data_IF_528693684934
#
_entry.id   IF_528693684934
#
_cell.length_a   1.000
_cell.length_b   1.000
_cell.length_c   1.000
_cell.angle_alpha   90.00
_cell.angle_beta   90.00
_cell.angle_gamma   90.00
#
_symmetry.space_group_name_H-M   'P 1'
#
loop_
_entity.id
_entity.type
_entity.pdbx_description
1 polymer ?
#
# COMPACT_ATOMS: atom_id res chain seq x y z
N UNK A 1 10.49 -19.66 -19.88
CA UNK A 1 10.48 -20.92 -20.77
C UNK A 1 11.60 -21.36 -21.40
N UNK A 2 11.93 -22.87 -21.68
CA UNK A 2 13.04 -23.50 -22.60
C UNK A 2 13.11 -23.03 -23.98
N UNK A 3 14.21 -22.43 -24.44
CA UNK A 3 13.94 -22.34 -25.72
C UNK A 3 14.14 -23.23 -26.95
N UNK A 4 14.70 -23.91 -26.17
CA UNK A 4 15.16 -25.68 -27.02
C UNK A 4 13.23 -25.98 -27.54
N UNK A 5 13.04 -26.74 -26.07
CA UNK A 5 12.02 -27.59 -25.82
C UNK A 5 10.59 -26.38 -26.17
N UNK A 6 10.19 -25.37 -25.78
CA UNK A 6 9.18 -24.87 -25.68
C UNK A 6 8.24 -24.99 -24.32
N UNK A 7 8.72 -25.54 -23.76
CA UNK A 7 8.60 -25.60 -22.18
C UNK A 7 8.40 -24.60 -21.59
N UNK A 8 7.87 -24.45 -20.55
CA UNK A 8 7.55 -22.67 -20.15
C UNK A 8 6.83 -23.11 -18.37
N UNK A 9 7.52 -23.16 -17.25
CA UNK A 9 6.91 -22.72 -16.02
C UNK A 9 7.05 -21.27 -15.04
N UNK A 10 6.65 -20.90 -14.02
CA UNK A 10 6.47 -20.01 -13.11
C UNK A 10 7.68 -20.23 -11.97
N UNK A 11 8.48 -19.29 -11.77
CA UNK A 11 9.23 -19.40 -10.65
C UNK A 11 8.44 -19.59 -8.91
N UNK A 12 6.64 -18.89 -9.16
CA UNK A 12 5.72 -19.04 -8.35
C UNK A 12 5.00 -20.55 -8.77
N UNK A 13 4.01 -20.84 -8.07
CA UNK A 13 3.21 -22.36 -8.54
C UNK A 13 2.03 -21.31 -9.00
N UNK A 14 1.51 -20.22 -9.32
CA UNK A 14 0.91 -19.89 -10.71
C UNK A 14 1.89 -18.35 -10.90
N UNK A 15 1.28 -18.26 -12.54
CA UNK A 15 -0.06 -18.63 -12.98
C UNK A 15 0.26 -20.03 -14.14
N UNK A 16 1.65 -20.44 -14.72
CA UNK A 16 2.35 -21.54 -14.82
C UNK A 16 3.12 -22.50 -14.11
N UNK A 17 2.47 -23.36 -13.68
CA UNK A 17 2.90 -24.57 -12.02
C UNK A 17 3.62 -25.62 -13.18
N UNK A 18 4.95 -25.66 -12.22
CA UNK A 18 5.97 -26.31 -12.80
C UNK A 18 5.84 -27.53 -11.64
N UNK A 19 6.64 -28.74 -12.01
CA UNK A 19 6.79 -29.76 -11.20
C UNK A 19 7.49 -29.62 -9.52
N UNK A 20 7.27 -30.37 -9.13
CA UNK A 20 7.89 -30.72 -7.38
C UNK A 20 7.30 -29.50 -7.08
N UNK A 21 8.26 -28.89 -5.40
CA UNK A 21 8.12 -28.19 -4.52
C UNK A 21 8.38 -26.71 -4.91
N UNK A 22 7.54 -25.91 -4.05
CA UNK A 22 7.54 -24.70 -3.83
C UNK A 22 7.72 -24.02 -2.65
N UNK A 23 9.25 -23.03 -2.62
CA UNK A 23 9.51 -22.47 -1.32
C UNK A 23 9.04 -21.29 -1.18
N UNK A 24 8.05 -20.52 -0.26
CA UNK A 24 7.95 -19.22 -0.22
C UNK A 24 8.64 -18.73 0.93
N UNK A 25 9.46 -18.24 1.17
CA UNK A 25 9.85 -17.02 2.54
C UNK A 25 9.28 -15.12 2.34
N UNK A 26 8.79 -15.32 3.41
CA UNK A 26 8.12 -14.21 3.75
C UNK A 26 8.93 -13.58 4.90
N UNK A 27 9.51 -11.86 4.45
CA UNK A 27 10.45 -11.06 5.50
C UNK A 27 9.97 -10.06 5.64
N UNK A 28 10.82 -9.32 6.53
CA UNK A 28 10.04 -7.68 6.60
C UNK A 28 10.63 -7.16 5.62
N UNK A 29 9.23 -6.64 4.87
CA UNK A 29 9.78 -5.39 3.40
C UNK A 29 9.99 -6.26 2.50
N UNK A 30 9.81 -7.99 2.28
CA UNK A 30 10.16 -8.72 0.78
C UNK A 30 9.85 -9.90 1.26
N UNK A 31 9.88 -10.53 -0.01
CA UNK A 31 9.50 -12.24 -0.40
C UNK A 31 10.52 -12.70 -1.45
N UNK A 32 10.56 -14.28 -0.76
CA UNK A 32 11.69 -14.85 -1.83
C UNK A 32 10.46 -15.85 -2.43
N UNK A 33 10.82 -16.42 -3.50
CA UNK A 33 9.57 -17.80 -4.09
C UNK A 33 11.01 -18.71 -4.39
N UNK A 34 11.37 -20.08 -4.17
CA UNK A 34 12.21 -20.59 -4.75
C UNK A 34 11.57 -21.86 -5.67
N UNK A 35 11.93 -22.30 -6.35
CA UNK A 35 11.41 -23.38 -7.20
C UNK A 35 12.67 -24.23 -8.42
N UNK A 36 12.50 -25.45 -8.45
CA UNK A 36 13.66 -25.86 -9.20
C UNK A 36 12.72 -26.77 -10.38
N UNK A 37 12.81 -26.62 -11.59
CA UNK A 37 12.17 -26.94 -12.88
C UNK A 37 13.39 -28.07 -13.93
N UNK A 38 12.99 -29.01 -13.85
CA UNK A 38 14.15 -29.93 -15.26
C UNK A 38 15.66 -28.90 -15.27
N UNK A 39 16.41 -29.34 -13.77
CA UNK A 39 17.59 -28.63 -13.64
C UNK A 39 17.89 -27.50 -13.49
N UNK A 40 16.89 -26.23 -13.77
CA UNK A 40 17.31 -24.52 -13.52
C UNK A 40 16.52 -24.77 -11.66
N UNK A 41 17.60 -23.81 -11.21
CA UNK A 41 16.70 -23.47 -10.23
C UNK A 41 16.81 -21.71 -10.43
N UNK A 42 15.36 -21.54 -9.79
CA UNK A 42 15.01 -20.15 -9.93
C UNK A 42 14.57 -19.78 -8.28
N UNK A 43 15.32 -18.74 -8.24
CA UNK A 43 15.16 -18.03 -6.56
C UNK A 43 14.53 -16.32 -7.22
N UNK A 44 13.46 -15.93 -7.08
CA UNK A 44 12.62 -14.74 -7.42
C UNK A 44 12.48 -13.99 -5.89
N UNK A 45 13.04 -12.80 -5.91
CA UNK A 45 13.12 -12.07 -4.41
C UNK A 45 12.41 -10.76 -5.03
N UNK A 46 10.75 -10.69 -4.36
CA UNK A 46 10.22 -9.34 -4.36
C UNK A 46 10.44 -8.70 -3.21
N UNK A 47 10.81 -7.02 -3.55
CA UNK A 47 10.65 -5.89 -2.52
C UNK A 47 9.79 -4.75 -3.17
N UNK A 48 9.88 -3.89 -2.51
CA UNK A 48 9.32 -2.23 -2.81
C UNK A 48 10.47 -1.49 -2.23
N UNK A 49 10.98 -0.63 -3.21
CA UNK A 49 11.83 0.06 -2.66
C UNK A 49 11.44 1.19 -1.25
N UNK A 50 12.24 1.68 -0.38
CA UNK A 50 11.93 2.52 1.07
C UNK A 50 11.03 4.19 0.58
N UNK A 51 11.96 4.13 -0.47
CA UNK A 51 11.52 5.59 -1.07
C UNK A 51 10.87 6.26 -2.43
N UNK A 52 11.30 5.19 -3.13
CA UNK A 52 10.71 5.37 -4.38
C UNK A 52 9.40 4.52 -4.35
N UNK A 53 8.19 5.30 -5.60
CA UNK A 53 7.18 4.34 -5.64
C UNK A 53 7.79 2.52 -6.96
N UNK A 54 8.38 1.79 -6.27
CA UNK A 54 8.82 0.89 -7.65
C UNK A 54 8.61 -0.33 -6.54
N UNK A 55 8.04 -1.14 -7.05
CA UNK A 55 8.12 -2.95 -6.90
C UNK A 55 9.65 -3.39 -7.66
N UNK A 56 10.62 -4.43 -7.29
CA UNK A 56 11.60 -4.33 -7.50
C UNK A 56 11.72 -5.89 -7.88
N UNK A 57 12.17 -6.81 -8.45
CA UNK A 57 11.87 -8.14 -9.01
C UNK A 57 13.57 -8.28 -9.10
N UNK A 58 14.21 -9.41 -8.20
CA UNK A 58 15.41 -10.53 -8.74
C UNK A 58 15.01 -11.32 -8.99
N UNK A 59 15.25 -11.88 -10.42
CA UNK A 59 15.34 -13.57 -10.70
C UNK A 59 16.51 -14.11 -10.68
N UNK A 60 16.86 -14.13 -9.90
CA UNK A 60 18.15 -15.87 -10.59
C UNK A 60 17.31 -17.20 -10.80
N UNK A 61 18.59 -17.01 -11.84
CA UNK A 61 18.50 -18.70 -12.73
C UNK A 61 19.82 -19.11 -12.07
N UNK A 62 20.02 -20.60 -12.23
CA UNK A 62 21.10 -21.36 -11.97
C UNK A 62 20.50 -22.53 -12.57
N UNK A 63 22.11 -22.82 -13.55
CA UNK A 63 21.89 -24.17 -14.30
C UNK A 63 22.26 -25.10 -13.47
N UNK A 64 21.93 -26.32 -13.19
CA UNK A 64 22.47 -27.34 -12.76
C UNK A 64 22.05 -28.46 -13.50
N UNK A 65 21.25 -28.48 -14.53
CA UNK A 65 21.11 -29.52 -15.38
C UNK A 65 21.97 -30.63 -16.17
N UNK A 66 23.48 -30.04 -16.50
CA UNK A 66 24.49 -31.10 -17.14
C UNK A 66 24.61 -30.83 -18.12
N UNK A 67 23.89 -29.70 -18.86
CA UNK A 67 23.79 -29.14 -20.14
C UNK A 67 24.15 -27.54 -20.39
N UNK A 68 24.23 -27.10 -21.51
CA UNK A 68 23.91 -25.47 -21.75
C UNK A 68 22.28 -25.39 -22.15
N UNK A 69 21.59 -24.30 -20.93
CA UNK A 69 20.32 -24.03 -21.63
C UNK A 69 20.10 -22.66 -22.23
N UNK A 70 18.86 -22.56 -23.24
CA UNK A 70 18.87 -21.52 -23.61
C UNK A 70 17.72 -20.90 -23.40
N UNK A 71 17.35 -20.31 -22.39
CA UNK A 71 16.52 -19.41 -21.82
C UNK A 71 15.80 -17.93 -22.32
N UNK A 72 14.23 -17.86 -21.70
CA UNK A 72 13.83 -16.64 -21.55
C UNK A 72 13.02 -16.37 -20.58
N UNK A 73 13.26 -15.62 -19.98
CA UNK A 73 12.40 -15.03 -18.73
C UNK A 73 11.59 -13.96 -18.80
N UNK A 74 9.65 -14.21 -18.72
CA UNK A 74 9.36 -13.03 -19.23
C UNK A 74 8.14 -12.31 -18.17
N UNK A 75 8.08 -11.38 -18.26
CA UNK A 75 7.07 -10.48 -16.89
C UNK A 75 6.15 -10.01 -18.13
N UNK A 76 4.63 -10.03 -16.90
CA UNK A 76 3.97 -9.62 -17.19
C UNK A 76 2.89 -8.67 -16.23
N UNK A 77 2.50 -8.00 -16.51
CA UNK A 77 1.16 -6.98 -15.58
C UNK A 77 0.30 -6.46 -16.48
N UNK A 78 -1.06 -6.54 -15.84
CA UNK A 78 -1.99 -6.04 -16.29
C UNK A 78 -2.66 -4.49 -16.24
N UNK A 79 -2.73 -3.58 -16.69
CA UNK A 79 -2.90 -2.22 -16.10
C UNK A 79 -4.03 -2.10 -16.05
N UNK A 80 -4.42 -1.67 -14.50
CA UNK A 80 -5.49 -1.09 -14.51
C UNK A 80 -5.48 0.53 -14.22
N UNK A 81 -4.60 1.75 -14.22
CA UNK A 81 -4.53 2.98 -13.85
C UNK A 81 -5.73 3.49 -14.00
N UNK A 82 -6.32 3.76 -12.87
CA UNK A 82 -8.33 3.99 -12.88
C UNK A 82 -8.81 3.21 -12.00
N UNK A 83 -10.14 3.39 -11.51
CA UNK A 83 -10.54 2.90 -10.74
C UNK A 83 -10.86 1.10 -10.84
N UNK A 84 -11.00 0.77 -12.33
CA UNK A 84 -11.00 -0.20 -13.09
C UNK A 84 -10.52 -0.54 -14.63
N UNK A 85 -10.18 -1.68 -14.65
CA UNK A 85 -9.83 -1.67 -16.24
C UNK A 85 -10.81 -1.50 -17.14
N UNK A 86 -11.63 -1.86 -17.31
CA UNK A 86 -13.21 -2.09 -18.03
C UNK A 86 -13.16 -0.62 -17.91
N UNK A 87 -13.20 0.15 -17.15
CA UNK A 87 -13.34 1.86 -17.61
C UNK A 87 -12.14 2.49 -18.41
N UNK A 88 -10.48 2.12 -17.33
CA UNK A 88 -9.69 2.72 -17.90
C UNK A 88 -8.70 1.99 -19.40
N UNK A 89 -8.93 0.77 -19.50
CA UNK A 89 -8.41 -0.26 -20.88
C UNK A 89 -8.69 0.99 -22.06
N UNK A 90 -9.12 1.51 -22.34
CA UNK A 90 -9.82 2.61 -23.65
C UNK A 90 -9.06 3.87 -23.68
N UNK A 91 -8.40 4.47 -22.34
CA UNK A 91 -8.25 5.10 -22.32
C UNK A 91 -6.39 5.16 -21.88
N UNK A 92 -5.70 3.88 -21.79
CA UNK A 92 -4.33 4.03 -21.34
C UNK A 92 -3.53 3.97 -23.01
N UNK A 93 -2.66 4.72 -22.90
CA UNK A 93 -1.85 4.44 -24.06
C UNK A 93 -0.35 3.91 -23.71
N UNK A 94 0.25 2.79 -24.41
CA UNK A 94 1.36 2.62 -24.16
C UNK A 94 3.13 3.29 -24.93
N UNK A 95 4.12 3.28 -24.63
CA UNK A 95 5.31 3.45 -25.29
C UNK A 95 6.21 2.55 -24.88
N UNK A 96 7.66 2.41 -25.70
CA UNK A 96 8.59 2.25 -25.09
C UNK A 96 9.63 3.22 -24.77
N UNK A 97 9.82 2.24 -23.15
CA UNK A 97 11.13 2.86 -22.40
C UNK A 97 12.24 3.34 -23.23
N UNK A 98 13.21 4.17 -22.68
CA UNK A 98 14.55 4.34 -22.71
C UNK A 98 15.16 3.48 -21.83
N UNK A 99 16.00 2.05 -21.49
CA UNK A 99 16.38 1.30 -20.59
C UNK A 99 17.34 0.98 -21.42
N UNK A 100 19.28 1.90 -20.96
CA UNK A 100 20.33 1.06 -21.12
C UNK A 100 19.90 -0.41 -20.85
N UNK A 101 20.61 -1.81 -21.25
CA UNK A 101 20.93 -2.71 -20.50
C UNK A 101 19.57 -3.46 -20.65
N UNK A 102 18.54 -3.25 -21.16
CA UNK A 102 16.66 -3.93 -21.28
C UNK A 102 16.09 -3.17 -22.31
N UNK A 103 14.68 -3.79 -21.78
CA UNK A 103 13.68 -2.78 -22.46
C UNK A 103 12.53 -2.69 -21.72
N UNK A 104 11.77 -1.80 -21.55
CA UNK A 104 10.74 -1.80 -20.66
C UNK A 104 9.53 -0.59 -21.65
N UNK A 105 8.26 -0.58 -20.77
CA UNK A 105 7.03 -0.31 -21.13
C UNK A 105 6.47 0.70 -20.66
N UNK A 106 6.08 2.20 -20.87
CA UNK A 106 5.51 3.56 -19.85
C UNK A 106 4.20 3.23 -20.54
N UNK A 107 2.99 3.32 -19.94
CA UNK A 107 1.79 3.51 -19.53
C UNK A 107 1.33 4.71 -18.99
N UNK A 108 0.55 5.51 -19.83
CA UNK A 108 -0.45 6.51 -19.00
C UNK A 108 -1.98 6.50 -19.14
N UNK A 109 -2.30 6.97 -18.24
CA UNK A 109 -3.79 6.83 -18.87
C UNK A 109 -4.42 8.90 -18.66
N UNK A 110 -4.25 9.49 -19.30
CA UNK A 110 -4.78 11.11 -19.52
C UNK A 110 -6.25 11.17 -18.76
N UNK A 111 -7.15 10.40 -18.65
CA UNK A 111 -8.36 10.19 -18.27
C UNK A 111 -8.82 10.29 -16.82
N UNK A 112 -8.89 11.19 -16.26
CA UNK A 112 -9.18 10.78 -15.01
C UNK A 112 -9.14 12.58 -14.30
N UNK A 113 -10.07 12.54 -13.21
CA UNK A 113 -10.25 13.31 -13.04
C UNK A 113 -9.78 14.07 -11.26
N UNK A 114 -8.71 13.81 -10.78
CA UNK A 114 -7.76 13.37 -9.76
C UNK A 114 -6.18 14.26 -10.10
N UNK A 115 -6.29 14.97 -11.70
CA UNK A 115 -5.16 15.50 -12.08
C UNK A 115 -3.67 14.44 -12.34
N UNK A 116 -2.78 14.82 -13.09
CA UNK A 116 -1.65 14.66 -13.53
C UNK A 116 -1.24 13.46 -14.39
N UNK A 117 -0.63 13.65 -15.40
CA UNK A 117 0.42 13.05 -16.39
C UNK A 117 1.27 11.61 -16.12
N UNK A 118 0.89 10.87 -14.30
CA UNK A 118 1.35 9.91 -13.84
C UNK A 118 1.87 9.07 -15.16
N UNK A 119 2.95 8.39 -15.16
CA UNK A 119 3.76 7.56 -15.95
C UNK A 119 3.72 5.82 -14.97
N UNK A 120 3.18 4.96 -15.29
CA UNK A 120 3.49 3.40 -15.23
C UNK A 120 4.26 3.17 -15.88
N UNK A 121 5.52 2.51 -15.16
CA UNK A 121 6.17 1.72 -16.10
C UNK A 121 6.61 0.22 -16.01
N UNK A 122 7.12 -0.76 -16.88
CA UNK A 122 7.25 -2.30 -16.45
C UNK A 122 8.35 -2.55 -16.99
N UNK A 123 9.51 -2.64 -16.55
CA UNK A 123 10.94 -3.13 -17.17
C UNK A 123 11.82 -4.67 -17.02
N UNK A 124 12.34 -4.65 -17.61
CA UNK A 124 13.51 -6.06 -18.03
C UNK A 124 15.01 -5.98 -18.00
N UNK A 125 15.75 -6.15 -17.41
CA UNK A 125 17.35 -6.26 -17.92
C UNK A 125 17.93 -7.42 -18.67
N UNK A 126 18.89 -6.75 -19.24
CA UNK A 126 18.94 -8.14 -20.37
C UNK A 126 18.91 -7.29 -21.77
N UNK A 127 20.41 -7.57 -22.88
CA UNK A 127 20.78 -7.20 -23.87
C UNK A 127 20.03 -7.25 -24.92
N UNK A 128 19.27 -9.00 -24.96
CA UNK A 128 18.53 -9.51 -25.63
C UNK A 128 16.90 -9.82 -25.02
N UNK A 129 15.95 -8.70 -25.24
CA UNK A 129 14.65 -8.37 -24.76
C UNK A 129 13.93 -8.01 -25.76
N UNK A 130 12.67 -8.09 -25.85
CA UNK A 130 11.25 -7.94 -26.37
C UNK A 130 10.38 -7.73 -25.84
N UNK A 131 9.51 -6.70 -26.27
CA UNK A 131 7.86 -6.54 -25.09
C UNK A 131 7.10 -6.36 -26.35
N UNK A 132 5.65 -6.33 -25.37
CA UNK A 132 4.20 -5.76 -25.88
C UNK A 132 3.24 -5.48 -24.97
N UNK A 133 2.98 -3.94 -25.56
CA UNK A 133 1.56 -3.45 -24.92
C UNK A 133 0.48 -4.03 -25.03
N UNK A 134 0.32 -5.17 -26.03
CA UNK A 134 -0.57 -5.74 -26.39
C UNK A 134 -1.04 -6.89 -25.57
N UNK A 135 -2.32 -6.93 -24.58
CA UNK A 135 -2.79 -8.05 -24.34
C UNK A 135 -3.21 -9.19 -24.77
N UNK A 136 -3.84 -9.12 -25.79
CA UNK A 136 -4.50 -10.04 -27.06
C UNK A 136 -3.77 -10.72 -27.93
N UNK A 137 -2.27 -10.24 -27.95
CA UNK A 137 -0.52 -10.83 -27.97
C UNK A 137 -0.17 -11.80 -27.26
N UNK A 138 -0.26 -11.20 -25.89
CA UNK A 138 0.12 -12.10 -24.76
C UNK A 138 -0.35 -13.12 -24.66
N UNK A 139 -1.87 -12.78 -23.69
CA UNK A 139 -2.45 -14.13 -23.74
C UNK A 139 -2.97 -14.86 -24.91
N UNK A 140 -3.20 -14.20 -26.04
CA UNK A 140 -4.20 -14.69 -27.24
C UNK A 140 -6.05 -14.82 -27.27
N UNK A 141 -6.45 -14.48 -28.53
CA UNK A 141 -7.70 -14.58 -28.07
C UNK A 141 -8.12 -15.84 -27.57
N UNK A 142 -9.47 -16.14 -26.60
CA UNK A 142 -9.51 -16.68 -25.74
C UNK A 142 -8.75 -17.49 -25.02
N UNK A 143 -7.29 -16.72 -24.62
CA UNK A 143 -6.93 -17.26 -23.83
C UNK A 143 -6.57 -17.20 -22.52
N UNK A 144 -5.49 -17.83 -21.66
CA UNK A 144 -5.63 -17.64 -20.28
C UNK A 144 -4.05 -17.37 -19.27
N UNK A 145 -3.42 -16.79 -18.83
CA UNK A 145 -1.94 -16.69 -18.16
C UNK A 145 -1.64 -17.93 -17.65
N UNK A 146 -2.67 -19.34 -17.93
CA UNK A 146 -1.86 -20.71 -17.56
C UNK A 146 -1.66 -20.94 -18.92
N UNK A 147 -1.86 -20.42 -19.90
CA UNK A 147 -1.17 -21.27 -21.37
C UNK A 147 -1.45 -19.96 -22.08
N UNK A 148 -0.43 -18.82 -21.89
CA UNK A 148 -0.18 -17.63 -22.67
C UNK A 148 0.16 -18.14 -24.32
N UNK A 149 -0.36 -17.16 -24.94
CA UNK A 149 -0.25 -17.66 -26.75
C UNK A 149 1.67 -17.46 -26.82
N UNK A 150 2.47 -16.19 -25.99
CA UNK A 150 3.72 -15.63 -26.14
C UNK A 150 4.50 -16.65 -25.76
N UNK A 151 3.72 -17.53 -24.60
CA UNK A 151 5.10 -18.44 -24.77
C UNK A 151 5.46 -19.74 -25.64
N UNK A 152 4.77 -19.20 -26.67
CA UNK A 152 4.87 -20.00 -28.02
C UNK A 152 5.87 -19.34 -29.21
N UNK A 153 6.48 -18.19 -28.50
CA UNK A 153 6.90 -17.36 -29.37
C UNK A 153 8.48 -17.12 -29.28
N UNK A 154 9.52 -16.53 -29.75
CA UNK A 154 10.72 -16.75 -29.20
C UNK A 154 10.64 -14.90 -29.06
N UNK A 155 10.28 -14.30 -29.36
CA UNK A 155 10.13 -12.95 -29.08
C UNK A 155 8.99 -12.29 -29.49
N UNK A 156 8.63 -11.25 -28.41
CA UNK A 156 7.47 -10.17 -28.85
C UNK A 156 7.64 -9.54 -29.65
N UNK A 157 5.98 -8.94 -30.35
CA UNK A 157 6.15 -8.48 -31.43
C UNK A 157 6.73 -6.78 -31.21
N UNK A 158 6.67 -5.86 -30.05
CA UNK A 158 7.31 -4.67 -30.01
C UNK A 158 6.31 -3.71 -29.93
N UNK A 159 5.02 -4.21 -30.51
CA UNK A 159 3.31 -3.36 -30.39
C UNK A 159 3.41 -2.47 -29.02
N UNK A 160 3.10 -1.12 -29.02
CA UNK A 160 2.69 0.08 -28.45
C UNK A 160 1.89 0.53 -28.74
N UNK A 161 0.94 1.44 -27.84
CA UNK A 161 0.73 2.59 -28.55
C UNK A 161 -1.00 2.86 -27.98
N UNK A 162 -2.28 3.48 -28.44
CA UNK A 162 -3.31 3.63 -28.49
C UNK A 162 -4.00 2.99 -29.28
N UNK A 163 -5.57 2.83 -28.39
CA UNK A 163 -6.19 1.79 -28.89
C UNK A 163 -6.16 -0.41 -28.73
N UNK A 164 -5.24 -0.39 -28.21
CA UNK A 164 -4.75 -1.78 -27.77
C UNK A 164 -5.70 -2.21 -26.69
N UNK A 165 -5.72 -3.54 -26.41
CA UNK A 165 -5.78 -4.44 -25.28
C UNK A 165 -4.52 -3.96 -24.59
N UNK A 166 -4.81 -3.02 -23.11
CA UNK A 166 -3.39 -2.43 -22.90
C UNK A 166 -3.01 -3.64 -21.56
N UNK A 167 -1.59 -4.07 -22.10
CA UNK A 167 -0.89 -4.60 -21.15
C UNK A 167 0.66 -4.07 -20.61
N UNK A 168 1.98 -5.14 -19.77
CA UNK A 168 2.92 -4.70 -20.07
C UNK A 168 4.19 -5.69 -19.75
N UNK A 169 4.17 -6.39 -20.81
CA UNK A 169 4.70 -7.46 -21.39
C UNK A 169 6.30 -7.80 -21.64
N UNK A 170 6.83 -7.90 -20.98
CA UNK A 170 8.51 -8.03 -20.98
C UNK A 170 8.91 -9.05 -21.37
N UNK A 171 10.31 -9.48 -22.13
CA UNK A 171 10.64 -10.94 -21.73
C UNK A 171 12.74 -10.34 -22.44
N UNK A 172 12.83 -11.35 -22.01
CA UNK A 172 14.84 -11.18 -22.02
C UNK A 172 15.37 -12.56 -22.03
N UNK A 173 15.99 -12.72 -23.11
CA UNK A 173 16.65 -14.12 -23.30
C UNK A 173 18.00 -14.31 -22.96
N UNK A 174 18.65 -15.44 -22.19
CA UNK A 174 20.05 -15.47 -22.25
C UNK A 174 20.62 -17.32 -22.78
N UNK A 175 21.67 -17.42 -22.69
CA UNK A 175 22.15 -18.95 -22.82
C UNK A 175 22.83 -19.09 -21.49
N UNK A 176 22.68 -20.41 -20.84
CA UNK A 176 23.38 -20.29 -19.62
C UNK A 176 23.93 -22.04 -19.56
N UNK A 177 25.42 -21.73 -19.61
CA UNK A 177 25.89 -23.08 -19.57
C UNK A 177 25.77 -23.66 -18.26
N UNK A 178 26.61 -25.30 -18.39
CA UNK A 178 26.07 -25.70 -16.76
C UNK A 178 26.69 -25.23 -15.55
N UNK A 179 26.12 -25.18 -14.70
CA UNK A 179 27.25 -24.47 -13.56
C UNK A 179 27.52 -22.81 -13.34
N UNK A 180 26.63 -22.23 -14.82
CA UNK A 180 26.70 -20.84 -14.53
C UNK A 180 24.96 -20.49 -14.03
N UNK A 181 25.05 -19.18 -14.13
CA UNK A 181 24.23 -18.29 -13.16
C UNK A 181 23.41 -16.76 -14.05
N UNK A 182 22.24 -16.46 -14.05
CA UNK A 182 22.04 -15.05 -14.39
C UNK A 182 21.02 -14.72 -13.48
N UNK A 183 21.28 -13.33 -12.78
CA UNK A 183 20.11 -12.48 -12.71
C UNK A 183 19.33 -11.46 -13.49
N UNK A 184 18.23 -11.34 -13.64
CA UNK A 184 16.86 -10.86 -13.88
C UNK A 184 16.96 -9.73 -13.33
N UNK A 185 16.68 -8.33 -13.52
CA UNK A 185 15.84 -7.58 -12.85
C UNK A 185 14.73 -7.32 -13.38
N UNK A 186 12.97 -7.16 -12.69
CA UNK A 186 11.97 -6.67 -13.38
C UNK A 186 11.66 -5.01 -12.67
N UNK A 187 11.48 -4.42 -12.94
CA UNK A 187 10.88 -3.07 -11.75
C UNK A 187 9.42 -2.67 -12.60
N UNK A 188 8.48 -2.62 -11.99
CA UNK A 188 7.11 -2.27 -12.06
C UNK A 188 7.18 -0.78 -10.85
N UNK A 189 6.55 0.12 -11.37
CA UNK A 189 5.99 1.20 -10.87
C UNK A 189 5.52 2.70 -11.14
N UNK A 190 5.38 3.77 -10.54
CA UNK A 190 4.45 4.58 -11.38
C UNK A 190 5.23 6.22 -10.96
N UNK A 191 5.62 7.37 -11.82
CA UNK A 191 6.04 8.45 -11.10
C UNK A 191 5.58 9.60 -12.25
N UNK A 192 5.42 10.95 -11.41
CA UNK A 192 4.81 11.74 -12.24
C UNK A 192 4.39 12.49 -13.24
N UNK A 193 5.64 11.58 -14.07
CA UNK A 193 5.57 11.82 -15.48
C UNK A 193 6.73 11.19 -16.28
N UNK A 194 7.02 10.85 -17.27
CA UNK A 194 7.79 9.96 -18.34
C UNK A 194 9.32 10.22 -17.90
N UNK A 195 9.71 11.60 -17.44
CA UNK A 195 11.64 11.81 -17.42
C UNK A 195 11.75 11.08 -16.09
N UNK A 196 10.76 11.04 -15.30
CA UNK A 196 10.90 10.69 -13.88
C UNK A 196 11.09 8.90 -13.74
N UNK A 197 9.98 8.75 -14.58
CA UNK A 197 9.78 7.18 -14.94
C UNK A 197 11.25 6.49 -15.46
N UNK A 198 11.88 7.13 -16.12
CA UNK A 198 12.89 6.78 -16.99
C UNK A 198 14.24 6.80 -16.46
N UNK A 199 14.39 7.83 -15.34
CA UNK A 199 15.28 8.29 -14.94
C UNK A 199 15.30 7.16 -13.45
N UNK A 200 13.99 6.68 -12.86
CA UNK A 200 13.77 5.36 -12.10
C UNK A 200 14.31 4.18 -12.34
N UNK A 201 13.81 3.79 -13.80
CA UNK A 201 14.00 2.58 -14.79
C UNK A 201 15.98 2.92 -14.74
N UNK A 202 16.00 3.46 -15.25
CA UNK A 202 17.79 3.97 -15.34
C UNK A 202 18.76 3.76 -14.03
N UNK A 203 17.79 4.12 -13.12
CA UNK A 203 18.81 3.76 -11.65
C UNK A 203 18.31 2.47 -11.12
N UNK A 204 17.16 1.32 -11.26
CA UNK A 204 17.26 0.32 -11.03
C UNK A 204 17.68 -0.74 -11.70
N UNK A 205 17.92 -0.65 -13.39
CA UNK A 205 18.53 -1.50 -13.74
C UNK A 205 19.95 -2.13 -13.63
N UNK A 206 20.48 -1.46 -12.69
CA UNK A 206 21.71 -2.24 -12.04
C UNK A 206 21.33 -2.88 -10.98
N UNK A 207 21.99 -4.18 -10.67
CA UNK A 207 21.82 -5.40 -9.89
C UNK A 207 21.84 -4.63 -8.49
N UNK A 208 23.57 -4.54 -8.18
CA UNK A 208 24.14 -3.81 -7.07
C UNK A 208 23.03 -2.66 -6.32
N UNK A 209 22.54 -1.63 -6.99
CA UNK A 209 21.72 -1.17 -6.65
C UNK A 209 20.40 -1.43 -5.64
N UNK A 210 19.78 -2.35 -6.25
CA UNK A 210 18.49 -3.40 -5.84
C UNK A 210 19.15 -4.00 -4.90
N UNK A 211 20.10 -4.79 -5.05
CA UNK A 211 20.68 -5.47 -3.76
C UNK A 211 21.05 -4.44 -2.50
N UNK A 212 21.55 -3.71 -2.66
CA UNK A 212 21.55 -2.54 -2.18
C UNK A 212 20.36 -1.93 -0.82
N UNK A 213 18.94 -1.66 -2.24
CA UNK A 213 17.68 -1.29 -1.88
C UNK A 213 17.29 -2.55 -0.82
N UNK A 214 17.33 -3.56 -1.35
CA UNK A 214 17.52 -4.77 -0.38
C UNK A 214 17.80 -4.93 0.98
N UNK A 215 18.78 -4.68 1.32
CA UNK A 215 19.76 -3.86 2.71
C UNK A 215 19.35 -3.03 3.47
N UNK A 216 18.60 -2.03 2.38
CA UNK A 216 18.29 -0.45 3.24
C UNK A 216 16.73 -1.03 4.07
N UNK A 217 16.13 -1.65 3.11
CA UNK A 217 14.72 -2.33 3.66
C UNK A 217 14.99 -3.38 5.07
N UNK A 218 15.87 -4.51 5.13
CA UNK A 218 16.30 -4.38 6.50
C UNK A 218 16.70 -4.36 7.46
N UNK A 219 17.40 -3.02 7.19
CA UNK A 219 17.88 -1.89 7.76
C UNK A 219 16.66 -1.06 8.69
N UNK A 220 15.74 -0.89 7.16
CA UNK A 220 14.31 0.15 7.87
C UNK A 220 13.80 -0.80 9.04
N UNK A 221 13.22 -2.24 8.41
CA UNK A 221 12.61 -2.89 9.36
C UNK A 221 12.75 -3.36 10.75
N UNK A 222 14.31 -3.38 10.75
CA UNK A 222 15.52 -4.16 12.00
C UNK A 222 15.21 -2.64 13.02
N UNK A 223 15.38 -1.67 12.36
CA UNK A 223 15.29 -0.31 13.40
C UNK A 223 13.53 0.21 14.01
N UNK A 224 12.80 -0.54 13.31
CA UNK A 224 11.72 -0.34 13.49
C UNK A 224 11.37 -1.24 14.61
N UNK A 225 11.26 -2.88 14.54
CA UNK A 225 10.87 -3.84 15.15
C UNK A 225 11.59 -4.64 16.04
N UNK A 226 12.75 -4.07 16.36
CA UNK A 226 13.73 -4.26 17.02
C UNK A 226 14.39 -4.12 18.35
N UNK A 227 13.00 -2.24 18.60
CA UNK A 227 13.10 -1.84 19.58
C UNK A 227 12.71 -2.38 21.08
N UNK A 228 11.26 -3.30 20.76
CA UNK A 228 11.15 -4.16 21.81
C UNK A 228 10.88 -5.37 21.55
N UNK A 229 11.91 -6.27 22.62
CA UNK A 229 12.30 -8.18 22.59
C UNK A 229 11.76 -8.56 23.37
N UNK A 230 10.89 -9.68 23.13
CA UNK A 230 10.63 -10.51 24.66
C UNK A 230 11.26 -11.70 24.21
N UNK A 231 11.55 -12.62 25.26
CA UNK A 231 11.72 -13.61 25.42
C UNK A 231 11.06 -14.69 26.44
N UNK A 232 9.92 -15.36 26.18
CA UNK A 232 8.98 -16.21 27.06
C UNK A 232 9.34 -17.43 27.01
N UNK A 233 9.26 -18.80 27.49
CA UNK A 233 9.00 -19.91 26.61
C UNK A 233 7.84 -20.56 26.02
N UNK A 234 7.44 -19.75 25.21
CA UNK A 234 6.69 -19.71 24.29
C UNK A 234 6.96 -19.29 23.21
N UNK A 235 7.94 -19.95 22.43
CA UNK A 235 8.37 -19.29 21.04
C UNK A 235 7.42 -18.73 20.08
N UNK A 236 6.30 -19.32 20.44
CA UNK A 236 5.03 -18.60 19.33
C UNK A 236 4.85 -17.49 20.03
N UNK A 237 4.75 -16.59 21.14
CA UNK A 237 4.97 -15.52 21.11
C UNK A 237 5.80 -14.71 21.21
N UNK A 238 7.09 -15.14 21.36
CA UNK A 238 8.51 -14.41 20.89
C UNK A 238 8.44 -13.91 19.35
N UNK A 239 8.17 -15.18 18.19
CA UNK A 239 7.73 -15.10 16.89
C UNK A 239 6.40 -13.69 16.55
N UNK A 240 5.45 -13.66 16.98
CA UNK A 240 4.51 -12.90 16.80
C UNK A 240 4.53 -11.63 17.60
N UNK A 241 5.49 -11.23 19.01
CA UNK A 241 5.37 -10.01 19.37
C UNK A 241 6.61 -9.41 19.06
N UNK A 242 7.82 -10.19 18.62
CA UNK A 242 9.25 -9.26 18.20
C UNK A 242 9.30 -9.22 17.00
N UNK A 243 8.14 -9.18 16.04
CA UNK A 243 7.94 -8.30 14.57
C UNK A 243 6.64 -8.59 14.42
N UNK A 244 6.09 -9.45 13.94
CA UNK A 244 5.30 -9.57 13.04
C UNK A 244 4.23 -9.02 13.31
N UNK A 245 3.81 -8.58 14.78
CA UNK A 245 2.30 -8.19 15.07
C UNK A 245 2.47 -6.42 15.03
N UNK A 246 3.63 -5.68 15.20
CA UNK A 246 4.34 -4.47 15.12
C UNK A 246 4.31 -4.11 13.42
N UNK A 247 4.89 -5.29 12.72
CA UNK A 247 5.08 -4.79 11.25
C UNK A 247 3.77 -5.24 10.58
N UNK A 248 2.63 -6.01 10.82
CA UNK A 248 1.60 -5.97 10.62
C UNK A 248 0.57 -4.76 10.24
N UNK A 249 0.61 -3.93 11.67
CA UNK A 249 0.24 -2.96 11.85
C UNK A 249 0.70 -1.55 11.05
N UNK A 250 2.42 -1.67 11.29
CA UNK A 250 3.14 -0.37 10.24
C UNK A 250 2.64 -0.38 8.73
N UNK A 251 3.13 -2.05 8.34
CA UNK A 251 2.99 -2.03 6.75
C UNK A 251 1.38 -2.43 6.21
N UNK A 252 0.46 -2.82 6.73
CA UNK A 252 -0.27 -2.90 6.52
C UNK A 252 -0.86 -1.64 6.75
N UNK A 253 -1.56 -1.08 8.12
CA UNK A 253 -2.23 -0.27 8.62
C UNK A 253 -2.29 0.96 8.36
N UNK A 254 -1.27 1.32 8.89
CA UNK A 254 -0.37 2.94 8.45
C UNK A 254 -0.38 2.94 7.11
N UNK A 255 1.31 1.93 6.41
CA UNK A 255 1.46 2.21 4.80
C UNK A 255 0.58 2.03 3.93
N UNK A 256 0.40 0.76 3.94
CA UNK A 256 -1.04 0.55 2.39
C UNK A 256 -2.05 0.74 2.90
N UNK A 257 -2.20 1.44 4.41
CA UNK A 257 -3.63 1.58 4.52
C UNK A 257 -4.78 0.23 3.85
N UNK A 258 -4.60 -0.41 4.09
CA UNK A 258 -4.94 -1.84 4.42
C UNK A 258 -6.07 -2.84 5.19
N UNK A 259 -6.64 -3.27 5.25
CA UNK A 259 -7.13 -4.62 5.69
C UNK A 259 -8.21 -5.17 5.32
N UNK A 260 -8.47 -6.61 5.87
CA UNK A 260 -9.15 -7.77 4.90
C UNK A 260 -10.60 -7.13 4.57
N UNK A 261 -11.42 -5.77 4.90
CA UNK A 261 -12.69 -5.48 4.75
C UNK A 261 -11.86 -4.13 4.22
N UNK A 262 -11.29 -3.55 4.07
CA UNK A 262 -10.59 -2.32 3.90
C UNK A 262 -9.79 -1.38 2.62
N UNK A 263 -9.61 -1.83 1.75
CA UNK A 263 -8.24 -1.63 0.86
C UNK A 263 -8.84 -0.45 0.17
N UNK A 264 -8.92 0.23 0.29
CA UNK A 264 -9.02 1.71 -0.40
C UNK A 264 -8.04 2.61 -0.34
N UNK A 265 -6.81 2.58 0.30
CA UNK A 265 -5.89 3.60 0.62
C UNK A 265 -6.13 4.64 1.10
N UNK A 266 -7.33 4.75 1.76
CA UNK A 266 -7.55 6.55 2.94
C UNK A 266 -7.33 5.94 4.07
N UNK A 267 -7.64 7.59 4.23
CA UNK A 267 -6.91 7.33 6.06
C UNK A 267 -8.15 7.68 6.94
N UNK A 268 -8.57 6.68 7.59
CA UNK A 268 -9.29 6.45 8.51
C UNK A 268 -9.56 7.04 9.89
N UNK A 269 -10.11 8.31 10.32
CA UNK A 269 -9.35 8.68 11.37
C UNK A 269 -9.13 8.26 13.23
N UNK A 270 -10.22 7.40 13.24
CA UNK A 270 -10.34 6.01 14.06
C UNK A 270 -8.98 5.04 13.87
N UNK A 271 -8.80 4.95 12.43
CA UNK A 271 -8.58 3.93 12.64
C UNK A 271 -6.53 4.29 12.75
N UNK A 272 -6.42 5.03 12.37
CA UNK A 272 -5.03 6.11 12.43
C UNK A 272 -4.25 6.15 13.58
N UNK A 273 -5.26 6.65 14.36
CA UNK A 273 -5.20 6.78 15.75
C UNK A 273 -5.10 5.79 16.83
N UNK A 274 -5.98 4.34 16.30
CA UNK A 274 -5.58 3.08 17.32
C UNK A 274 -4.50 2.37 16.23
N UNK A 275 -4.43 1.92 15.34
CA UNK A 275 -2.71 1.52 15.01
C UNK A 275 -1.90 2.46 15.37
N UNK A 276 -1.73 3.99 15.70
CA UNK A 276 -0.45 4.51 16.26
C UNK A 276 -0.01 4.43 17.42
N UNK A 277 -1.40 3.96 18.26
CA UNK A 277 -0.74 3.47 19.69
C UNK A 277 0.01 2.33 19.96
N UNK A 278 -0.34 1.05 19.04
CA UNK A 278 1.18 0.37 19.44
C UNK A 278 2.03 1.10 19.14
N UNK A 279 2.49 2.11 18.59
CA UNK A 279 3.87 2.51 18.22
C UNK A 279 4.80 3.24 19.32
N UNK A 280 3.83 3.46 20.16
CA UNK A 280 4.07 4.47 21.46
C UNK A 280 5.56 4.49 21.96
N UNK A 281 6.56 3.22 21.66
CA UNK A 281 7.85 2.82 22.00
C UNK A 281 9.03 2.73 21.32
N UNK A 282 7.87 2.24 19.73
CA UNK A 282 8.71 2.02 18.67
C UNK A 282 9.29 2.88 17.94
N UNK A 283 8.23 3.49 17.57
CA UNK A 283 7.94 5.12 16.82
C UNK A 283 7.13 6.23 17.62
N UNK A 284 7.51 6.66 18.41
CA UNK A 284 6.53 7.61 18.86
C UNK A 284 6.62 9.14 18.03
N UNK A 285 7.89 9.23 17.29
CA UNK A 285 7.60 10.51 16.21
C UNK A 285 6.27 10.32 15.36
N UNK A 286 6.31 9.03 14.83
CA UNK A 286 5.14 8.55 13.86
C UNK A 286 3.61 8.73 14.20
N UNK A 287 3.20 8.40 15.82
CA UNK A 287 2.78 8.32 16.28
C UNK A 287 2.11 10.42 16.10
N UNK A 288 3.12 10.85 16.93
CA UNK A 288 2.72 12.58 16.81
C UNK A 288 2.30 12.74 15.64
N UNK A 289 3.16 12.63 14.71
CA UNK A 289 3.19 12.74 13.15
C UNK A 289 1.30 12.88 12.91
N UNK A 290 0.53 11.27 13.38
CA UNK A 290 -0.41 10.97 12.90
C UNK A 290 -1.53 11.60 13.74
N UNK A 291 -1.19 12.07 15.31
CA UNK A 291 -2.16 12.91 15.92
C UNK A 291 -2.02 14.13 15.25
N UNK A 292 -1.40 14.79 14.92
CA UNK A 292 -0.93 15.89 13.54
C UNK A 292 -2.06 16.23 12.91
N UNK A 293 -1.53 14.97 11.74
CA UNK A 293 -2.41 14.70 10.58
C UNK A 293 -4.08 14.79 11.03
N UNK A 294 -4.49 13.95 11.93
CA UNK A 294 -6.05 13.54 12.39
C UNK A 294 -6.59 15.25 13.25
N UNK A 295 -5.68 15.95 13.78
CA UNK A 295 -6.20 16.89 14.54
C UNK A 295 -6.17 18.13 13.00
N UNK A 296 -5.73 18.29 11.93
CA UNK A 296 -5.91 18.63 10.81
C UNK A 296 -7.32 18.72 10.26
N UNK A 297 -7.75 17.47 10.28
CA UNK A 297 -9.01 16.82 10.14
C UNK A 297 -10.27 17.13 10.64
N UNK A 298 -10.08 17.98 11.97
CA UNK A 298 -11.07 18.37 12.87
C UNK A 298 -11.72 19.52 11.84
N UNK A 299 -12.75 19.80 11.65
CA UNK A 299 -13.74 20.44 11.45
C UNK A 299 -14.01 21.92 13.24
N UNK A 300 -14.42 23.18 12.43
CA UNK A 300 -14.54 24.44 13.49
C UNK A 300 -15.23 24.07 14.59
N UNK A 301 -16.56 22.86 13.96
CA UNK A 301 -17.70 22.41 15.11
C UNK A 301 -17.34 21.77 16.04
N UNK A 302 -15.85 20.89 15.64
CA UNK A 302 -15.57 19.99 16.62
C UNK A 302 -15.62 18.29 16.31
N UNK A 303 -16.35 18.21 15.20
CA UNK A 303 -16.40 16.80 14.33
C UNK A 303 -15.41 16.80 13.48
N UNK A 304 -14.95 15.64 12.66
CA UNK A 304 -14.36 15.48 11.70
C UNK A 304 -14.01 14.88 10.68
N UNK A 305 -13.86 14.55 9.80
CA UNK A 305 -13.76 13.63 8.90
C UNK A 305 -13.81 12.19 9.18
N UNK A 306 -14.53 11.34 8.80
CA UNK A 306 -14.43 9.85 9.06
C UNK A 306 -13.75 9.29 8.22
N UNK A 307 -13.37 9.44 6.77
CA UNK A 307 -12.25 9.02 6.46
C UNK A 307 -11.86 9.95 5.30
N UNK A 308 -10.28 10.28 4.34
CA UNK A 308 -9.99 11.10 3.43
C UNK A 308 -8.92 10.18 2.68
N UNK A 309 -8.83 10.41 1.54
CA UNK A 309 -7.47 10.42 0.74
C UNK A 309 -6.63 11.65 0.16
N UNK A 310 -5.39 11.11 0.31
CA UNK A 310 -4.52 12.26 0.25
C UNK A 310 -4.32 12.51 -2.10
N UNK A 311 -3.91 13.29 -2.51
CA UNK A 311 -3.07 14.50 -1.39
C UNK A 311 -4.35 15.35 -1.19
N UNK A 312 -5.58 15.26 -2.33
CA UNK A 312 -6.46 17.01 -2.13
C UNK A 312 -7.45 16.56 -0.50
N UNK A 313 -7.35 15.81 0.16
CA UNK A 313 -8.26 15.47 1.48
C UNK A 313 -9.52 15.31 1.26
N UNK A 314 -10.59 14.83 0.16
CA UNK A 314 -11.14 14.20 -0.12
C UNK A 314 -11.92 13.32 0.86
N UNK A 315 -12.88 13.39 1.21
CA UNK A 315 -13.28 12.43 2.20
C UNK A 315 -14.70 12.16 2.92
N UNK A 316 -15.08 11.52 3.57
CA UNK A 316 -16.20 11.68 4.02
C UNK A 316 -16.77 12.48 5.66
N UNK A 317 -17.36 13.15 5.56
CA UNK A 317 -17.92 13.22 6.74
C UNK A 317 -19.07 12.95 7.45
N UNK A 318 -18.89 12.12 8.66
CA UNK A 318 -20.54 11.36 9.18
C UNK A 318 -21.05 11.73 10.35
N UNK A 319 -22.21 11.33 10.80
CA UNK A 319 -22.65 11.42 12.59
C UNK A 319 -21.81 10.73 13.04
N UNK A 320 -20.91 9.68 13.05
CA UNK A 320 -20.21 8.28 13.56
C UNK A 320 -19.96 9.54 15.13
N UNK A 321 -20.10 8.68 16.06
CA UNK A 321 -19.69 9.59 17.57
C UNK A 321 -18.74 9.24 18.13
N UNK A 322 -17.94 8.22 17.92
CA UNK A 322 -16.56 7.91 18.09
C UNK A 322 -15.55 8.15 17.53
N UNK A 323 -15.62 8.97 16.24
CA UNK A 323 -14.34 9.15 15.72
C UNK A 323 -13.26 10.40 16.35
N UNK A 324 -14.29 11.68 16.56
CA UNK A 324 -13.66 12.82 16.93
C UNK A 324 -12.74 12.37 18.96
N UNK A 325 -13.85 11.35 19.58
CA UNK A 325 -12.96 11.09 20.21
C UNK A 325 -12.13 9.97 20.56
N UNK A 326 -11.26 9.57 19.60
CA UNK A 326 -10.33 8.78 19.04
C UNK A 326 -8.94 9.81 19.70
N UNK A 327 -8.88 11.42 19.04
CA UNK A 327 -7.86 12.19 19.20
C UNK A 327 -6.99 12.30 20.38
N UNK A 328 -8.27 12.64 21.78
CA UNK A 328 -7.85 13.24 22.53
C UNK A 328 -7.26 11.75 23.56
N UNK A 329 -7.60 10.42 23.31
CA UNK A 329 -7.43 9.03 23.84
C UNK A 329 -5.64 9.05 23.15
N UNK A 330 -5.60 9.46 21.73
CA UNK A 330 -4.35 9.10 21.55
C UNK A 330 -3.23 10.33 22.18
N UNK A 331 -3.78 11.67 22.25
CA UNK A 331 -2.78 12.26 22.95
C UNK A 331 -2.65 12.14 24.43
N UNK A 332 -3.79 12.32 24.79
CA UNK A 332 -3.08 11.75 26.15
C UNK A 332 -2.30 10.20 26.54
N UNK A 333 -2.21 9.12 25.89
CA UNK A 333 -1.36 7.89 25.41
C UNK A 333 -0.37 8.34 25.22
N UNK A 334 -0.01 9.44 23.98
CA UNK A 334 1.05 9.92 23.24
C UNK A 334 2.04 10.85 24.97
N UNK A 335 1.42 11.88 25.30
CA UNK A 335 2.04 12.65 26.09
C UNK A 335 2.77 11.48 27.49
N UNK A 336 1.41 10.76 28.44
CA UNK A 336 1.98 9.85 29.05
C UNK A 336 2.84 8.61 28.57
N UNK A 337 3.06 8.43 27.32
CA UNK A 337 3.84 7.55 26.98
C UNK A 337 5.52 7.97 26.95
N UNK A 338 5.45 9.91 26.20
CA UNK A 338 6.34 10.15 25.54
C UNK A 338 7.13 11.66 27.29
N UNK A 339 6.31 11.90 27.52
CA UNK A 339 6.56 12.99 28.30
C UNK A 339 6.50 14.57 27.62
N UNK A 340 6.34 14.29 26.15
CA UNK A 340 6.31 15.53 25.01
C UNK A 340 5.00 16.06 25.64
N UNK A 341 4.99 17.64 26.30
CA UNK A 341 4.17 18.34 26.77
C UNK A 341 4.19 18.96 25.66
N UNK A 342 5.57 19.56 24.62
CA UNK A 342 4.86 20.69 24.49
C UNK A 342 4.40 20.00 22.99
N UNK A 343 3.88 19.01 22.46
CA UNK A 343 3.25 18.34 21.09
C UNK A 343 1.64 18.70 21.41
N UNK A 344 1.29 19.69 22.67
CA UNK A 344 0.07 20.10 22.78
C UNK A 344 -0.20 21.40 22.74
N UNK A 345 1.20 22.06 22.17
CA UNK A 345 1.16 23.53 22.09
C UNK A 345 1.29 23.71 20.70
N UNK A 346 1.00 22.91 19.43
CA UNK A 346 1.51 22.34 18.14
C UNK A 346 0.37 23.57 17.72
N UNK A 347 0.29 24.57 16.94
CA UNK A 347 -0.87 24.91 16.21
C UNK A 347 -1.39 24.35 14.91
N UNK A 348 -2.59 23.67 14.44
CA UNK A 348 -2.90 23.22 13.50
C UNK A 348 -4.92 23.85 13.18
N UNK A 349 -4.56 23.95 11.80
CA UNK A 349 -5.42 24.66 11.44
C UNK A 349 -6.51 23.71 11.07
N UNK A 350 -8.16 24.04 11.83
CA UNK A 350 -9.47 23.20 11.13
C UNK A 350 -9.78 22.86 10.09
N UNK A 351 -10.52 22.53 9.55
CA UNK A 351 -11.44 22.50 8.22
C UNK A 351 -12.98 23.05 8.53
N UNK A 352 -13.24 23.89 7.36
CA UNK A 352 -14.45 24.26 6.83
C UNK A 352 -15.29 23.32 5.70
N UNK A 353 -16.39 23.27 6.11
CA UNK A 353 -17.21 22.60 5.38
C UNK A 353 -18.78 22.37 5.58
N UNK A 354 -19.58 22.02 4.42
CA UNK A 354 -20.96 21.86 4.51
C UNK A 354 -21.32 20.56 5.96
N UNK A 355 -22.44 21.49 6.84
CA UNK A 355 -22.63 20.74 7.94
C UNK A 355 -23.93 19.98 7.42
N UNK A 356 -23.68 18.70 7.94
CA UNK A 356 -25.02 17.54 7.80
C UNK A 356 -25.87 17.95 8.53
N UNK A 357 -27.40 18.00 7.23
CA UNK A 357 -28.73 18.55 7.25
C UNK A 357 -29.02 17.38 8.54
N UNK A 358 -30.16 17.75 9.13
CA UNK A 358 -30.94 16.51 9.91
C UNK A 358 -31.64 15.61 8.87
N UNK A 359 -31.37 14.52 9.57
CA UNK A 359 -31.54 12.83 8.24
C UNK A 359 -30.42 12.77 7.47
N UNK A 360 -29.22 13.48 7.43
CA UNK A 360 -28.38 13.45 6.39
C UNK A 360 -26.92 12.43 7.20
N UNK A 361 -26.91 10.87 6.66
CA UNK A 361 -25.76 10.13 7.64
C UNK A 361 -24.49 10.46 7.46
N UNK A 362 -24.42 11.26 5.85
CA UNK A 362 -22.31 11.20 5.62
C UNK A 362 -22.52 12.31 4.44
N UNK A 363 -21.39 13.01 4.10
CA UNK A 363 -21.55 14.07 2.82
C UNK A 363 -19.84 13.47 2.72
N UNK A 364 -19.72 13.12 1.08
CA UNK A 364 -18.29 13.17 0.61
C UNK A 364 -18.03 14.54 -0.11
N UNK A 365 -17.16 15.12 0.20
CA UNK A 365 -16.51 16.51 -0.08
C UNK A 365 -15.56 16.68 -0.29
N UNK A 366 -14.54 17.71 -0.26
CA UNK A 366 -13.92 18.13 -0.66
C UNK A 366 -13.70 19.90 0.60
N UNK A 367 -13.25 19.49 2.15
CA UNK A 367 -13.48 20.71 3.02
C UNK A 367 -12.07 21.88 2.40
N UNK A 368 -12.50 22.74 3.05
CA UNK A 368 -11.51 23.95 2.69
C UNK A 368 -10.95 24.39 4.52
N UNK A 369 -9.62 24.33 3.97
CA UNK A 369 -8.55 24.96 5.45
C UNK A 369 -9.07 26.28 5.93
N UNK A 370 -9.43 25.90 7.32
CA UNK A 370 -10.03 27.64 7.76
C UNK A 370 -9.01 28.14 8.22
N UNK A 371 -9.29 29.49 8.44
CA UNK A 371 -8.20 30.25 8.65
C UNK A 371 -8.02 30.90 10.73
N UNK A 372 -8.96 29.75 10.72
CA UNK A 372 -8.82 29.46 12.42
C UNK A 372 -7.70 28.11 12.80
N UNK A 373 -6.74 28.64 13.42
CA UNK A 373 -6.01 27.44 14.03
C UNK A 373 -5.91 27.90 15.32
N UNK A 374 -5.80 26.26 16.26
CA UNK A 374 -5.52 26.76 17.83
C UNK A 374 -4.41 24.96 18.17
N UNK A 375 -4.28 25.36 19.20
CA UNK A 375 -3.58 24.19 19.66
C UNK A 375 -4.20 22.91 20.19
N UNK A 376 -3.02 21.51 19.53
CA UNK A 376 -3.86 20.52 19.91
C UNK A 376 -4.50 20.46 21.39
N UNK A 377 -4.13 20.64 22.14
CA UNK A 377 -5.00 20.49 23.70
C UNK A 377 -6.33 21.35 23.74
N UNK A 378 -6.46 22.62 22.50
CA UNK A 378 -7.98 22.97 22.20
C UNK A 378 -9.02 22.23 21.08
N UNK A 379 -8.09 21.48 20.47
CA UNK A 379 -8.72 20.42 19.71
C UNK A 379 -9.31 19.28 20.26
N UNK A 380 -8.32 19.26 20.94
CA UNK A 380 -8.93 17.37 22.14
C UNK A 380 -10.20 18.22 22.83
N UNK A 381 -10.35 19.44 23.46
CA UNK A 381 -10.86 20.14 24.17
C UNK A 381 -12.17 20.12 23.64
N UNK A 382 -12.14 20.78 22.30
CA UNK A 382 -13.00 20.62 21.36
C UNK A 382 -13.90 19.42 21.32
N UNK A 383 -13.04 18.39 20.49
CA UNK A 383 -13.45 17.16 20.90
C UNK A 383 -14.22 16.67 21.48
N UNK A 384 -14.01 16.38 22.85
CA UNK A 384 -14.45 16.29 24.32
C UNK A 384 -16.23 17.08 23.94
N UNK A 385 -16.21 18.27 24.22
CA UNK A 385 -17.17 19.40 24.19
C UNK A 385 -18.15 18.60 23.03
N UNK A 386 -17.45 18.70 22.13
CA UNK A 386 -18.84 17.91 20.74
C UNK A 386 -19.20 16.51 21.38
N UNK A 387 -18.35 15.61 22.24
CA UNK A 387 -19.21 14.48 22.69
C UNK A 387 -19.82 14.63 23.93
N UNK A 388 -19.82 16.11 24.49
CA UNK A 388 -20.89 15.76 25.48
C UNK A 388 -22.51 16.11 25.32
N UNK A 389 -22.83 15.02 24.54
CA UNK A 389 -24.48 15.02 24.23
C UNK A 389 -25.05 13.78 24.34
N UNK A 390 -26.11 14.11 25.26
CA UNK A 390 -26.67 12.78 25.70
C UNK A 390 -27.78 12.63 25.43
N UNK A 391 -28.62 11.74 25.26
CA UNK A 391 -30.32 11.07 25.29
C UNK A 391 -30.91 11.08 26.57
N UNK A 392 -31.82 10.69 26.48
CA UNK A 392 -32.85 10.80 27.40
C UNK A 392 -32.29 9.93 28.78
N UNK A 393 -31.36 8.89 28.72
CA UNK A 393 -31.27 8.08 29.69
C UNK A 393 -29.68 8.67 30.57
N UNK A 394 -29.23 10.28 29.82
CA UNK A 394 -27.84 11.08 29.88
C UNK A 394 -26.77 9.78 29.77
N UNK A 395 -27.33 9.00 28.64
CA UNK A 395 -25.70 8.00 28.02
C UNK A 395 -25.85 9.19 26.52
N UNK A 396 -24.25 8.62 26.29
CA UNK A 396 -24.02 9.70 24.85
C UNK A 396 -24.74 9.20 23.66
N UNK A 397 -25.03 10.10 22.55
CA UNK A 397 -25.89 9.52 21.46
C UNK A 397 -24.68 8.64 20.84
N UNK A 398 -25.44 7.68 19.78
CA UNK A 398 -24.69 6.88 19.40
C UNK A 398 -24.47 7.89 17.78
N UNK A 399 -25.44 8.18 17.03
CA UNK A 399 -25.51 9.19 15.77
C UNK A 399 -25.60 8.03 14.96
N UNK A 400 -24.85 8.53 13.64
CA UNK A 400 -24.95 6.77 12.92
C UNK A 400 -23.88 5.51 12.88
N UNK A 401 -23.48 5.93 14.04
CA UNK A 401 -22.65 4.72 14.65
C UNK A 401 -21.47 5.08 15.82
N UNK A 402 -21.52 4.07 16.57
CA UNK A 402 -20.24 4.59 17.11
C UNK A 402 -18.55 3.42 16.89
N UNK A 403 -17.95 2.55 17.50
CA UNK A 403 -16.66 2.12 17.04
C UNK A 403 -17.47 0.72 16.25
N UNK A 404 -18.34 0.55 16.47
CA UNK A 404 -19.40 -0.94 15.67
C UNK A 404 -19.88 -0.42 14.45
N UNK A 405 -19.59 -0.20 13.50
CA UNK A 405 -20.32 0.81 12.18
C UNK A 405 -21.25 -0.43 11.78
N UNK A 406 -21.39 -1.61 11.99
CA UNK A 406 -22.77 -2.31 11.94
C UNK A 406 -24.15 -2.18 12.69
N UNK A 407 -23.54 -1.23 13.51
CA UNK A 407 -24.98 -0.90 14.52
C UNK A 407 -25.56 0.73 13.59
N UNK A 408 -25.89 0.55 12.46
CA UNK A 408 -25.35 2.33 12.01
C UNK A 408 -27.37 2.77 11.71
N UNK A 409 -27.96 2.18 12.21
CA UNK A 409 -29.18 2.61 12.00
C UNK A 409 -29.96 2.88 13.72
N UNK A 410 -29.18 2.49 14.72
CA UNK A 410 -29.80 2.52 16.27
C UNK A 410 -29.89 3.95 16.55
N UNK A 411 -28.95 4.63 16.10
CA UNK A 411 -29.00 6.39 16.35
C UNK A 411 -29.16 7.39 15.57
N UNK A 412 -29.81 6.87 14.38
CA UNK A 412 -29.69 7.52 13.17
C UNK A 412 -30.67 8.56 12.89
N UNK A 413 -31.72 8.53 14.40
CA UNK A 413 -32.81 9.27 14.20
C UNK A 413 -32.48 10.27 15.81
N UNK A 414 -31.33 10.50 15.98
CA UNK A 414 -30.90 11.01 17.06
C UNK A 414 -31.46 10.73 18.62
N UNK A 415 -31.73 9.33 18.62
CA UNK A 415 -32.35 8.82 19.86
C UNK A 415 -31.81 7.75 20.23
N UNK A 416 -31.06 7.07 19.57
CA UNK A 416 -29.97 5.74 20.11
C UNK A 416 -28.61 6.63 20.66
N UNK A 417 -28.64 5.51 22.22
CA UNK A 417 -27.66 6.37 22.94
C UNK A 417 -26.43 4.73 23.06
N UNK A 418 -25.10 5.19 23.14
CA UNK A 418 -24.04 4.04 22.89
C UNK A 418 -23.93 3.91 24.34
N UNK A 419 -23.67 2.78 25.25
CA UNK A 419 -22.90 2.70 26.72
C UNK A 419 -21.26 2.10 26.62
N UNK A 420 -21.00 1.80 25.27
CA UNK A 420 -19.52 1.72 25.07
C UNK A 420 -19.25 3.43 24.77
N UNK A 421 -19.67 4.10 24.25
CA UNK A 421 -19.39 5.45 23.91
C UNK A 421 -19.22 6.22 25.43
N UNK A 422 -19.96 6.23 26.18
CA UNK A 422 -20.21 6.37 27.76
C UNK A 422 -18.75 5.83 28.52
N UNK A 423 -18.94 4.52 28.35
CA UNK A 423 -16.86 3.99 29.09
C UNK A 423 -15.75 4.93 28.74
N UNK A 424 -15.97 4.89 27.13
CA UNK A 424 -14.58 5.46 26.30
C UNK A 424 -14.56 7.32 26.22
N UNK A 425 -16.17 7.82 26.78
CA UNK A 425 -15.43 9.27 26.99
C UNK A 425 -15.34 9.22 28.64
N UNK A 426 -16.00 8.75 29.58
CA UNK A 426 -15.35 8.24 30.92
C UNK A 426 -13.73 8.38 31.00
N UNK A 427 -13.01 7.20 30.30
CA UNK A 427 -11.44 7.38 30.05
C UNK A 427 -11.03 8.45 29.68
N UNK A 428 -11.84 9.06 28.60
CA UNK A 428 -11.03 10.08 27.96
C UNK A 428 -10.97 11.19 28.94
N UNK A 429 -12.03 11.62 29.93
CA UNK A 429 -12.10 12.47 30.59
C UNK A 429 -11.44 12.55 31.62
N UNK A 430 -11.04 10.93 32.22
CA UNK A 430 -10.08 10.58 33.65
C UNK A 430 -8.74 11.25 33.02
N UNK A 431 -8.20 10.50 32.33
CA UNK A 431 -7.31 10.73 31.74
C UNK A 431 -6.80 12.32 31.38
N UNK A 432 -7.31 13.28 30.73
CA UNK A 432 -7.42 14.12 30.08
C UNK A 432 -7.56 15.39 31.87
N UNK A 433 -8.46 15.03 32.28
CA UNK A 433 -8.13 14.92 33.37
C UNK A 433 -6.81 15.51 34.59
N UNK A 434 -6.30 14.59 34.64
CA UNK A 434 -5.13 14.18 34.99
C UNK A 434 -4.03 14.80 34.79
#
# INVERSE_FOLDING_TARGET
>A
RDEESGECWSPTALPVRGHGDYLTRHGFGYSVFAHRESGIDSELTVLVAEEDPVKLVLLTLSNSSGRTRQLSVTGYVEWTLGETRTRSAPHIVTHVARTPGGCGILANNFYGDNGGGRTAFFAVSGNDCSLTGDRREFIGRNGSLHAPSAMKLQKLSGKTGAGLDPCGAVQSAVTLIDGDQRTFIFILGAEENDVCAQETLARYMNEDTVRQELNRIHNHWHNVLDKIVVNTPDTSVNLLVNGWLLYQTVACRLMARSGYYQSGGAFGFRDQLQDTLALSHAAPDRMREQIILCASRQFIEGDVQHWWHPPHGNGVRTRCSDDYLWLPLAVCHYVETTGDMDALEIRIPYLEGRSLQPGEESVYDTPVISGTEETLWLHCVKAIHYGLRFGEHGLPLMGAGDWNDGMNRVGIEGKGESVWLGFFLYDILQRFAA
#
